data_IF_494407848975
#
_entry.id   IF_494407848975
#
_cell.length_a   1.000
_cell.length_b   1.000
_cell.length_c   1.000
_cell.angle_alpha   90.00
_cell.angle_beta   90.00
_cell.angle_gamma   90.00
#
_symmetry.space_group_name_H-M   'P 1'
#
loop_
_entity.id
_entity.type
_entity.pdbx_description
1 polymer ?
#
# COMPACT_ATOMS: atom_id res chain seq x y z
N UNK A 1 -29.79 -23.00 -6.27
CA UNK A 1 -29.53 -21.28 -6.48
C UNK A 1 -28.12 -21.55 -6.72
N UNK A 2 -27.48 -21.36 -8.26
CA UNK A 2 -26.55 -21.25 -8.61
C UNK A 2 -25.76 -20.01 -8.37
N UNK A 3 -25.10 -19.61 -7.38
CA UNK A 3 -24.33 -18.50 -7.42
C UNK A 3 -23.11 -18.77 -8.31
N UNK A 4 -23.00 -18.01 -9.43
CA UNK A 4 -21.83 -17.25 -9.88
C UNK A 4 -21.39 -16.76 -9.72
N UNK A 5 -19.90 -17.21 -9.53
CA UNK A 5 -18.61 -16.53 -9.27
C UNK A 5 -18.63 -16.17 -9.97
N UNK A 6 -18.22 -14.51 -9.32
CA UNK A 6 -17.88 -13.74 -10.25
C UNK A 6 -16.68 -13.48 -11.12
N UNK A 7 -15.99 -13.29 -12.01
CA UNK A 7 -14.96 -12.87 -12.11
C UNK A 7 -14.16 -11.88 -11.23
N UNK A 8 -12.38 -12.20 -10.73
CA UNK A 8 -12.35 -11.08 -9.91
C UNK A 8 -12.06 -9.78 -10.47
N UNK A 9 -12.44 -8.82 -9.77
CA UNK A 9 -12.72 -7.04 -10.50
C UNK A 9 -11.14 -6.83 -9.95
N UNK A 10 -10.68 -6.11 -10.93
CA UNK A 10 -9.59 -5.39 -10.39
C UNK A 10 -9.86 -4.28 -9.46
N UNK A 11 -10.88 -3.40 -9.87
CA UNK A 11 -11.32 -2.57 -9.06
C UNK A 11 -12.00 -2.50 -7.91
N UNK A 12 -11.56 -4.13 -7.20
CA UNK A 12 -12.40 -3.87 -6.09
C UNK A 12 -10.56 -4.87 -4.81
N UNK A 13 -10.65 -4.28 -3.73
CA UNK A 13 -9.82 -4.04 -2.74
C UNK A 13 -9.97 -5.49 -2.35
N UNK A 14 -8.43 -6.23 -2.66
CA UNK A 14 -8.74 -7.86 -2.43
C UNK A 14 -7.42 -8.19 -1.99
N UNK A 15 -6.89 -8.85 -0.78
CA UNK A 15 -5.64 -8.88 -0.09
C UNK A 15 -4.96 -8.76 0.89
N UNK A 16 -4.03 -9.10 1.58
CA UNK A 16 -3.50 -9.13 2.88
C UNK A 16 -2.81 -8.23 2.94
N UNK A 17 -2.65 -6.86 3.05
CA UNK A 17 -1.82 -6.24 3.31
C UNK A 17 -0.80 -6.55 4.53
N UNK A 18 0.68 -6.44 4.05
CA UNK A 18 1.74 -6.25 4.71
C UNK A 18 3.14 -4.88 4.51
N UNK A 19 3.22 -4.30 6.27
CA UNK A 19 4.25 -3.41 6.35
C UNK A 19 5.18 -3.77 6.38
N UNK A 20 5.95 -5.01 6.24
CA UNK A 20 7.78 -5.62 6.52
C UNK A 20 7.59 -7.01 6.08
N UNK A 21 8.15 -7.52 6.02
CA UNK A 21 8.53 -8.96 5.80
C UNK A 21 7.89 -9.96 6.84
N UNK A 22 6.80 -10.83 6.41
CA UNK A 22 5.99 -11.66 6.96
C UNK A 22 4.57 -10.50 8.41
N UNK A 23 4.99 -9.28 8.44
CA UNK A 23 4.09 -8.16 9.08
C UNK A 23 3.46 -8.13 8.73
N UNK A 24 1.81 -8.36 8.86
CA UNK A 24 0.24 -7.85 8.58
C UNK A 24 0.45 -6.54 8.61
N UNK A 25 -0.43 -5.49 7.84
CA UNK A 25 -0.80 -4.24 8.08
C UNK A 25 -2.07 -4.81 9.38
N UNK A 26 -2.25 -3.36 9.48
CA UNK A 26 -3.98 -3.07 10.72
C UNK A 26 -4.44 -3.09 9.12
N UNK A 27 -5.97 -3.77 9.64
CA UNK A 27 -7.40 -4.25 8.42
C UNK A 27 -7.63 -2.98 7.78
N UNK A 28 -7.15 -2.09 8.23
CA UNK A 28 -7.30 -0.47 7.93
C UNK A 28 -6.99 -0.35 6.57
N UNK A 29 -5.66 -0.89 6.47
CA UNK A 29 -4.87 -0.66 5.09
C UNK A 29 -5.39 -1.74 4.05
N UNK A 30 -5.75 -1.30 3.29
CA UNK A 30 -6.70 -2.09 1.91
C UNK A 30 -5.54 -2.44 0.59
N UNK A 31 -5.32 -2.94 0.05
CA UNK A 31 -4.52 -3.06 -1.74
C UNK A 31 -5.60 -2.11 -2.30
N UNK A 32 -4.49 -1.39 -3.30
CA UNK A 32 -5.24 -0.52 -4.20
C UNK A 32 -5.47 -1.41 -5.21
N UNK A 33 -6.18 -2.08 -5.46
CA UNK A 33 -6.83 -3.06 -6.02
C UNK A 33 -6.94 -4.63 -6.33
N UNK A 34 -6.95 -5.68 -6.99
CA UNK A 34 -7.02 -6.65 -6.39
C UNK A 34 -6.02 -7.72 -6.49
N UNK A 35 -5.54 -8.37 -5.41
CA UNK A 35 -4.07 -8.96 -5.11
C UNK A 35 -4.20 -9.99 -5.93
N UNK A 36 -5.46 -10.60 -6.37
CA UNK A 36 -5.59 -11.99 -7.26
C UNK A 36 -4.71 -11.42 -8.75
N UNK A 37 -4.54 -10.48 -9.34
CA UNK A 37 -3.61 -10.05 -10.18
C UNK A 37 -2.45 -9.83 -10.35
N UNK A 38 -1.90 -9.96 -8.96
CA UNK A 38 -0.68 -9.44 -8.86
C UNK A 38 -0.17 -8.88 -7.29
N UNK A 39 1.00 -8.70 -7.19
CA UNK A 39 0.87 -8.00 -5.72
C UNK A 39 1.06 -6.43 -5.88
N UNK A 40 0.31 -5.67 -5.08
CA UNK A 40 -0.19 -4.53 -5.52
C UNK A 40 0.24 -3.49 -3.70
N UNK A 41 0.69 -2.08 -4.07
CA UNK A 41 0.95 -1.18 -2.92
C UNK A 41 -0.72 -1.73 -2.07
N UNK A 42 -0.40 -1.07 -0.42
CA UNK A 42 -1.84 -0.92 0.10
C UNK A 42 -1.50 0.64 0.61
N UNK A 43 -3.10 0.91 1.07
CA UNK A 43 -3.27 2.39 1.48
C UNK A 43 -4.33 2.19 2.33
N UNK A 44 -4.48 3.47 3.22
CA UNK A 44 -5.59 3.22 4.32
C UNK A 44 -6.65 3.38 3.57
N UNK A 45 -7.98 2.97 4.44
CA UNK A 45 -9.26 2.95 3.34
C UNK A 45 -9.69 4.61 3.41
N UNK A 46 -10.18 4.67 2.57
CA UNK A 46 -10.34 6.37 2.00
C UNK A 46 -9.75 7.27 1.46
N UNK A 47 -7.99 6.54 1.74
CA UNK A 47 -7.04 7.69 0.78
C UNK A 47 -6.84 7.49 -0.32
N UNK A 48 -6.18 8.28 -1.18
CA UNK A 48 -5.84 7.77 -2.88
C UNK A 48 -4.65 7.25 -3.24
N UNK A 49 -4.91 6.31 -3.65
CA UNK A 49 -3.71 4.96 -4.32
C UNK A 49 -3.00 6.18 -5.52
N UNK A 50 -1.72 6.78 -5.05
CA UNK A 50 -0.74 7.08 -6.19
C UNK A 50 -0.25 6.23 -7.47
N UNK A 51 0.74 6.35 -8.18
CA UNK A 51 1.33 5.87 -8.93
C UNK A 51 2.90 6.28 -7.75
N UNK A 52 3.82 5.09 -7.93
CA UNK A 52 4.59 4.75 -7.64
C UNK A 52 4.71 4.28 -5.85
N UNK A 53 3.51 3.64 -5.66
CA UNK A 53 3.22 2.95 -4.11
C UNK A 53 2.75 3.89 -3.33
N UNK A 54 2.64 5.03 -3.45
CA UNK A 54 2.33 6.36 -2.72
C UNK A 54 0.65 5.94 -2.28
N UNK A 55 0.37 7.13 -1.36
CA UNK A 55 -0.81 7.20 -0.87
C UNK A 55 -0.85 8.35 -0.61
N UNK A 56 -2.17 9.02 -0.82
CA UNK A 56 -2.32 10.28 -0.38
C UNK A 56 -3.90 10.44 0.14
N UNK A 57 -3.67 11.08 1.21
CA UNK A 57 -4.40 10.96 2.66
C UNK A 57 -5.32 12.87 2.48
N UNK A 58 -6.45 12.89 1.96
CA UNK A 58 -6.85 14.10 1.58
C UNK A 58 -7.51 14.83 2.40
N UNK A 59 -7.22 14.44 3.50
CA UNK A 59 -7.76 14.78 4.87
C UNK A 59 -6.82 15.71 5.84
N UNK A 60 -5.61 15.24 5.82
CA UNK A 60 -4.98 15.79 6.14
C UNK A 60 -3.39 16.07 5.18
N UNK A 61 -4.00 16.13 4.04
CA UNK A 61 -2.91 16.90 2.57
C UNK A 61 -1.45 16.14 2.96
N UNK A 62 -1.68 15.11 3.05
CA UNK A 62 -0.40 13.88 3.80
C UNK A 62 -0.33 13.00 2.24
N UNK A 63 0.91 13.10 1.98
CA UNK A 63 1.33 11.78 0.94
C UNK A 63 2.22 10.52 1.80
N UNK A 64 1.72 9.68 1.78
CA UNK A 64 2.78 8.48 2.44
C UNK A 64 3.29 7.25 2.02
N UNK A 65 3.92 6.17 2.16
CA UNK A 65 4.56 4.92 2.18
C UNK A 65 3.69 3.79 3.24
N UNK A 66 2.65 3.01 2.75
CA UNK A 66 2.26 1.86 3.92
C UNK A 66 2.95 0.50 3.54
N UNK A 67 2.43 -0.41 2.80
CA UNK A 67 3.09 -1.78 2.59
C UNK A 67 2.74 -2.06 1.31
N UNK A 68 2.41 -3.55 0.96
CA UNK A 68 1.92 -4.23 -0.30
C UNK A 68 1.31 -5.52 0.15
N UNK A 69 0.79 -5.96 -0.89
CA UNK A 69 0.58 -7.39 -0.49
C UNK A 69 1.66 -8.21 -0.50
N UNK A 70 2.48 -8.57 -0.75
CA UNK A 70 3.78 -9.53 -1.13
C UNK A 70 4.13 -9.62 0.86
N UNK A 71 3.66 -10.99 1.20
CA UNK A 71 3.79 -11.43 2.17
C UNK A 71 5.56 -11.18 2.84
N UNK A 72 6.66 -11.74 1.74
CA UNK A 72 8.07 -11.65 1.76
C UNK A 72 8.28 -10.25 1.47
N UNK A 73 7.70 -9.07 1.21
CA UNK A 73 8.05 -7.95 0.82
C UNK A 73 9.20 -7.38 -0.08
N UNK A 74 9.01 -8.23 -0.97
CA UNK A 74 10.73 -8.27 -1.61
C UNK A 74 9.71 -8.14 -3.32
N UNK A 75 8.94 -7.56 -3.74
CA UNK A 75 8.04 -7.45 -5.20
C UNK A 75 8.09 -5.86 -5.45
N UNK A 76 9.02 -5.21 -6.46
CA UNK A 76 8.54 -4.09 -6.79
C UNK A 76 7.30 -3.06 -6.39
N UNK A 77 6.04 -3.79 -6.15
CA UNK A 77 5.19 -3.07 -5.84
C UNK A 77 5.22 -2.17 -4.44
N UNK A 78 6.23 -3.52 -3.61
CA UNK A 78 6.08 -3.13 -2.43
C UNK A 78 7.14 -1.37 -1.97
N UNK A 79 6.61 -0.24 -0.92
CA UNK A 79 7.90 0.64 -0.73
C UNK A 79 8.77 0.83 -0.44
N UNK A 80 9.34 1.01 -1.13
CA UNK A 80 11.08 0.94 -0.60
C UNK A 80 11.08 1.59 0.72
N UNK A 81 11.57 1.32 2.08
CA UNK A 81 12.00 1.90 3.31
C UNK A 81 13.19 1.50 3.18
N UNK A 82 13.71 1.50 2.45
CA UNK A 82 15.39 1.76 2.91
C UNK A 82 16.15 3.15 3.50
N UNK A 83 15.08 3.75 2.99
CA UNK A 83 15.60 5.33 2.91
C UNK A 83 15.88 5.77 4.44
N UNK A 84 15.20 4.65 5.27
CA UNK A 84 14.28 4.68 6.86
C UNK A 84 14.93 3.97 7.65
N UNK A 85 15.84 3.10 7.88
CA UNK A 85 16.51 1.61 8.61
C UNK A 85 17.03 2.76 9.72
N UNK A 86 17.39 4.13 9.84
CA UNK A 86 17.64 4.59 10.91
C UNK A 86 16.79 6.39 11.85
N UNK A 87 15.28 6.04 11.34
CA UNK A 87 14.37 6.86 12.50
C UNK A 87 13.45 5.51 12.39
N UNK A 88 13.16 5.69 14.15
CA UNK A 88 11.94 4.56 14.42
C UNK A 88 10.79 4.95 13.78
N UNK A 89 9.87 3.86 13.58
CA UNK A 89 8.66 3.78 12.92
C UNK A 89 7.05 4.43 13.76
N UNK A 90 6.22 4.99 12.66
CA UNK A 90 5.02 5.69 13.06
C UNK A 90 4.65 6.40 13.25
N UNK A 91 4.37 7.90 12.79
CA UNK A 91 2.92 8.14 13.02
C UNK A 91 2.25 9.00 11.81
N UNK A 92 2.99 9.91 11.46
CA UNK A 92 2.58 11.17 10.42
C UNK A 92 3.89 11.63 9.34
N UNK A 93 4.10 10.61 8.35
CA UNK A 93 4.93 11.59 7.51
C UNK A 93 4.36 11.88 6.03
N UNK A 94 3.83 13.25 5.63
CA UNK A 94 3.67 13.78 4.91
C UNK A 94 4.81 13.17 3.66
N UNK A 95 4.57 12.89 2.60
CA UNK A 95 5.66 12.87 1.58
C UNK A 95 5.57 14.26 0.97
N UNK A 96 6.25 15.25 2.04
CA UNK A 96 6.24 16.87 1.36
C UNK A 96 7.58 16.19 1.23
N UNK A 97 7.73 16.60 -0.54
CA UNK A 97 9.16 16.93 -1.11
C UNK A 97 10.21 16.06 -0.87
N UNK A 98 10.34 14.66 -1.22
CA UNK A 98 11.44 14.22 -1.87
C UNK A 98 11.67 14.81 -3.24
N UNK A 99 12.06 15.72 -3.58
CA UNK A 99 12.74 16.40 -4.92
C UNK A 99 14.05 15.50 -5.41
N UNK A 100 13.84 14.46 -6.02
CA UNK A 100 14.85 13.89 -6.33
C UNK A 100 15.50 15.07 -7.11
N UNK A 101 16.49 15.61 -6.23
CA UNK A 101 17.37 15.87 -7.53
C UNK A 101 18.55 15.46 -8.36
N UNK A 102 18.59 15.35 -9.12
CA UNK A 102 19.59 15.22 -10.12
C UNK A 102 19.85 16.28 -11.23
#
# INVERSE_FOLDING_TARGET
>A
MNYKIADPNQSISNGTCFYARGKTSNLRFIPCGNAVFGNIHCCQAEDTCLEDSACYNGRYGTTYLAGCTDPDYEDESCPDKTLWDGMTVATTMSCALAKADR
#
